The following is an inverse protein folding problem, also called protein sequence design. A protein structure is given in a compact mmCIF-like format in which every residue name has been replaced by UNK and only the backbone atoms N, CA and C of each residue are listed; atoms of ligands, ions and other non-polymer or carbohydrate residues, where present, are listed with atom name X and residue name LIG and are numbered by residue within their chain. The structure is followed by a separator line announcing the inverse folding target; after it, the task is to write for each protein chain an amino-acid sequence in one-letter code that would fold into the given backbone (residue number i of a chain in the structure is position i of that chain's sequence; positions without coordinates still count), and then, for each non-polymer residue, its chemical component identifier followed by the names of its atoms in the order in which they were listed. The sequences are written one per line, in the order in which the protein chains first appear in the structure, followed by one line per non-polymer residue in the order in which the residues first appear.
data_IF_098690852978
#
_entry.id   IF_098690852978
#
_cell.length_a   1.000
_cell.length_b   1.000
_cell.length_c   1.000
_cell.angle_alpha   90.00
_cell.angle_beta   90.00
_cell.angle_gamma   90.00
#
_symmetry.space_group_name_H-M   'P 1'
#
loop_
_entity.id
_entity.type
_entity.pdbx_description
1 polymer ?
#
# COMPACT_ATOMS: atom_id res chain seq x y z
N UNK A 1 -6.25 -1.54 -14.02
CA UNK A 1 -5.80 -1.84 -13.20
C UNK A 1 -5.82 -0.23 -11.48
N UNK A 2 -5.88 0.60 -12.03
CA UNK A 2 -6.06 2.00 -10.99
C UNK A 2 -7.39 1.40 -10.31
N UNK A 3 -8.50 1.87 -11.67
CA UNK A 3 -10.01 1.48 -11.05
C UNK A 3 -10.18 0.13 -9.78
N UNK A 4 -9.63 -0.69 -10.31
CA UNK A 4 -9.66 -1.81 -9.48
C UNK A 4 -8.92 -1.74 -8.11
N UNK A 5 -7.89 -1.23 -7.83
CA UNK A 5 -7.07 -0.41 -6.81
C UNK A 5 -7.93 0.29 -5.46
N UNK A 6 -8.45 0.87 -5.97
CA UNK A 6 -9.15 2.31 -5.55
C UNK A 6 -10.99 1.29 -4.94
N UNK A 7 -11.30 0.25 -5.76
CA UNK A 7 -12.78 -0.09 -6.03
C UNK A 7 -12.78 -1.02 -4.44
N UNK A 8 -11.44 -1.43 -4.68
CA UNK A 8 -11.28 -2.59 -3.78
C UNK A 8 -10.63 -1.91 -2.38
N UNK A 9 -9.87 -0.73 -2.38
CA UNK A 9 -9.71 -0.03 -1.46
C UNK A 9 -10.68 0.61 -0.16
N UNK A 10 -11.78 1.08 -1.25
CA UNK A 10 -13.06 2.07 -0.45
C UNK A 10 -13.98 0.31 0.30
N UNK A 11 -13.95 -0.51 -0.80
CA UNK A 11 -14.61 -1.54 -0.02
C UNK A 11 -13.74 -2.44 1.03
N UNK A 12 -12.77 -2.54 1.02
CA UNK A 12 -11.88 -2.60 2.48
C UNK A 12 -12.36 -2.07 3.13
N UNK A 13 -12.42 -0.71 3.27
CA UNK A 13 -12.61 0.66 4.26
C UNK A 13 -14.03 0.08 4.99
N UNK A 14 -14.85 0.36 4.11
CA UNK A 14 -16.37 0.20 4.64
C UNK A 14 -16.70 -1.31 4.93
N UNK A 15 -16.08 -2.25 4.88
CA UNK A 15 -16.95 -3.34 5.23
C UNK A 15 -15.90 -4.59 5.97
N UNK A 16 -14.71 -4.23 5.77
CA UNK A 16 -13.51 -4.94 6.46
C UNK A 16 -12.36 -4.32 7.57
N UNK A 17 -12.07 -3.04 7.17
CA UNK A 17 -11.41 -2.29 8.33
C UNK A 17 -12.56 -1.61 9.60
N UNK A 18 -11.73 -2.18 10.78
CA UNK A 18 -12.13 -1.96 11.99
C UNK A 18 -11.04 -0.29 12.73
N UNK A 19 -11.51 0.81 12.18
CA UNK A 19 -10.43 1.89 12.74
C UNK A 19 -10.95 2.29 14.39
N UNK A 20 -9.18 2.51 15.07
CA UNK A 20 -9.25 2.49 16.80
C UNK A 20 -8.96 3.91 16.87
N UNK A 21 -9.31 5.09 16.29
CA UNK A 21 -9.42 6.27 16.31
C UNK A 21 -10.81 6.33 15.22
N UNK A 22 -11.68 7.02 15.50
CA UNK A 22 -12.93 7.57 14.72
C UNK A 22 -12.51 8.62 13.57
N UNK A 23 -11.73 9.38 13.90
CA UNK A 23 -11.11 10.23 12.48
C UNK A 23 -9.24 10.05 12.29
N UNK A 24 -8.89 10.56 11.53
CA UNK A 24 -7.60 11.08 10.90
C UNK A 24 -7.63 12.56 11.04
N UNK A 25 -6.73 12.77 11.27
CA UNK A 25 -6.05 14.56 11.30
C UNK A 25 -6.52 15.50 9.77
N UNK A 26 -6.84 16.46 9.60
CA UNK A 26 -7.26 16.74 8.62
C UNK A 26 -6.20 17.14 7.66
N UNK A 27 -4.83 17.69 8.74
CA UNK A 27 -4.05 17.97 7.20
C UNK A 27 -3.33 16.38 6.48
N UNK A 28 -3.69 15.42 7.28
CA UNK A 28 -3.54 13.86 6.31
C UNK A 28 -4.50 13.91 5.47
N UNK A 29 -5.68 14.47 5.49
CA UNK A 29 -6.94 14.38 4.19
C UNK A 29 -6.33 15.44 2.82
N UNK A 30 -5.92 16.38 3.17
CA UNK A 30 -5.86 17.16 2.10
C UNK A 30 -4.30 16.51 1.64
N UNK A 31 -2.89 15.95 2.35
CA UNK A 31 -1.92 15.52 1.81
C UNK A 31 -2.75 14.16 0.53
N UNK A 32 -3.09 13.66 1.16
CA UNK A 32 -4.08 12.39 0.79
C UNK A 32 -4.65 12.52 -0.36
N UNK A 33 -5.33 13.61 -0.59
CA UNK A 33 -6.31 13.81 -1.62
C UNK A 33 -5.60 14.52 -2.53
N UNK A 34 -4.54 15.31 -2.22
CA UNK A 34 -3.78 15.97 -3.58
C UNK A 34 -2.92 14.86 -4.00
N UNK A 35 -2.06 13.79 -3.23
CA UNK A 35 -1.24 12.95 -4.07
C UNK A 35 -2.26 11.94 -4.51
N UNK A 36 -3.40 11.88 -4.62
CA UNK A 36 -4.70 10.75 -5.51
C UNK A 36 -4.53 11.57 -6.47
N UNK A 37 -5.43 12.97 -6.48
CA UNK A 37 -6.02 13.83 -7.11
C UNK A 37 -5.18 14.25 -8.20
N UNK A 38 -3.72 14.48 -7.96
CA UNK A 38 -2.83 15.44 -8.95
C UNK A 38 -1.55 14.16 -9.56
N UNK A 39 -1.33 13.77 -8.60
CA UNK A 39 0.04 12.54 -8.72
C UNK A 39 -0.60 11.74 -9.54
N UNK A 40 -1.80 10.75 -8.99
CA UNK A 40 -2.92 9.83 -9.57
C UNK A 40 -3.45 10.01 -10.89
N UNK A 41 -4.26 10.71 -10.42
CA UNK A 41 -5.28 11.29 -11.57
C UNK A 41 -4.95 11.77 -12.40
N UNK A 42 -4.54 13.43 -11.98
CA UNK A 42 -3.75 14.25 -13.35
C UNK A 42 -2.67 13.61 -14.08
N UNK A 43 -1.64 13.35 -13.33
CA UNK A 43 -0.17 12.66 -13.60
C UNK A 43 -0.07 11.50 -14.37
N UNK A 44 -0.96 10.15 -13.65
CA UNK A 44 -1.39 8.96 -14.75
C UNK A 44 -2.29 9.10 -15.50
N UNK A 45 -2.93 9.64 -15.30
CA UNK A 45 -4.25 9.45 -16.17
C UNK A 45 -3.93 10.50 -17.42
N UNK A 46 -3.27 11.77 -17.36
CA UNK A 46 -3.10 12.51 -18.57
C UNK A 46 -2.17 11.62 -19.43
N UNK A 47 -1.05 10.80 -19.29
CA UNK A 47 -0.43 10.10 -20.24
C UNK A 47 -0.52 8.81 -20.87
N UNK A 48 -1.63 8.28 -19.82
CA UNK A 48 -1.98 7.19 -20.51
C UNK A 48 -3.76 7.67 -20.94
N UNK A 49 -4.40 7.95 -21.04
CA UNK A 49 -5.54 8.64 -21.94
C UNK A 49 -4.90 9.54 -23.08
N UNK A 50 -3.51 10.14 -23.29
CA UNK A 50 -3.14 10.83 -24.18
C UNK A 50 -3.17 10.04 -25.50
N UNK A 51 -3.43 10.55 -26.21
CA UNK A 51 -3.32 10.28 -27.86
C UNK A 51 -1.95 9.65 -28.09
N UNK A 52 -0.80 10.25 -27.98
CA UNK A 52 0.66 9.83 -27.57
C UNK A 52 1.31 8.96 -27.12
N UNK A 53 0.52 8.32 -26.14
CA UNK A 53 0.87 7.33 -25.07
C UNK A 53 1.87 6.40 -25.74
N UNK A 54 3.28 6.58 -25.49
CA UNK A 54 4.53 5.60 -25.32
C UNK A 54 4.80 5.18 -24.60
N UNK A 55 5.50 4.13 -23.84
CA UNK A 55 5.48 3.35 -23.11
C UNK A 55 7.20 3.85 -22.96
N UNK A 56 8.48 3.93 -22.32
CA UNK A 56 9.55 4.30 -22.28
C UNK A 56 9.99 2.89 -22.44
N UNK A 57 9.59 1.96 -21.97
CA UNK A 57 10.52 0.73 -22.07
C UNK A 57 9.40 0.12 -22.99
N UNK A 58 9.80 -1.36 -24.28
CA UNK A 58 8.80 -1.68 -24.53
C UNK A 58 9.02 -3.27 -24.09
N UNK A 59 7.32 -3.28 -23.14
CA UNK A 59 7.31 -4.79 -22.81
C UNK A 59 7.25 -5.95 -23.58
N UNK A 60 7.48 -6.71 -23.73
CA UNK A 60 6.81 -8.07 -24.18
C UNK A 60 5.16 -8.57 -24.07
N UNK A 61 4.41 -8.89 -24.27
CA UNK A 61 3.11 -9.34 -23.98
C UNK A 61 3.20 -10.05 -23.11
N UNK A 62 3.98 -11.54 -22.60
CA UNK A 62 4.01 -12.00 -21.72
C UNK A 62 4.07 -11.48 -20.72
N UNK A 63 5.24 -10.30 -20.78
CA UNK A 63 6.12 -9.74 -19.42
C UNK A 63 4.65 -8.83 -19.05
N UNK A 64 3.99 -8.29 -19.77
CA UNK A 64 2.83 -7.23 -19.63
C UNK A 64 1.72 -8.41 -18.63
N UNK A 65 1.80 -9.60 -19.18
CA UNK A 65 0.54 -10.30 -18.71
C UNK A 65 0.99 -11.11 -17.11
N UNK A 66 2.71 -11.02 -16.99
CA UNK A 66 3.39 -11.34 -15.60
C UNK A 66 2.58 -10.05 -14.75
N UNK A 67 2.83 -8.92 -15.15
CA UNK A 67 2.75 -7.84 -14.54
C UNK A 67 1.14 -7.57 -13.84
N UNK A 68 0.59 -7.71 -14.80
CA UNK A 68 -1.01 -8.11 -14.20
C UNK A 68 -1.37 -9.23 -13.36
N UNK A 69 -0.52 -10.00 -13.69
CA UNK A 69 -0.60 -11.72 -12.38
C UNK A 69 -0.35 -11.06 -11.19
N UNK A 70 0.90 -10.54 -11.15
CA UNK A 70 1.72 -9.74 -10.02
C UNK A 70 0.79 -8.61 -9.31
N UNK A 71 0.03 -8.02 -10.27
CA UNK A 71 -0.61 -6.63 -9.56
C UNK A 71 -2.00 -7.63 -8.62
N UNK A 72 -2.35 -8.42 -9.03
CA UNK A 72 -3.79 -9.23 -8.46
C UNK A 72 -2.83 -9.84 -7.10
N UNK A 73 -1.80 -10.65 -7.73
CA UNK A 73 -1.37 -11.18 -6.40
C UNK A 73 -0.52 -10.09 -5.19
N UNK A 74 0.03 -9.02 -5.45
CA UNK A 74 0.16 -7.97 -4.61
C UNK A 74 -1.27 -7.38 -3.85
N UNK A 75 -2.46 -7.08 -4.34
CA UNK A 75 -4.12 -6.96 -4.12
C UNK A 75 -4.19 -7.83 -3.15
N UNK A 76 -4.15 -9.24 -3.34
CA UNK A 76 -4.63 -10.21 -2.81
C UNK A 76 -3.76 -10.28 -1.36
N UNK A 77 -2.45 -10.06 -1.37
CA UNK A 77 -1.33 -9.96 0.05
C UNK A 77 -2.37 -8.83 0.79
N UNK A 78 -1.84 -7.64 0.09
CA UNK A 78 -2.78 -6.48 0.63
C UNK A 78 -4.07 -6.76 1.46
N UNK A 79 -5.14 -7.24 0.94
CA UNK A 79 -6.26 -7.74 1.57
C UNK A 79 -6.30 -9.17 2.53
N UNK A 80 -5.06 -9.79 2.43
CA UNK A 80 -5.06 -10.62 3.65
C UNK A 80 -4.64 -9.93 5.27
N UNK A 81 -3.68 -9.07 4.73
CA UNK A 81 -2.82 -8.36 5.80
C UNK A 81 -3.98 -7.49 6.14
N UNK A 82 -5.26 -6.75 6.14
CA UNK A 82 -6.22 -5.80 6.38
C UNK A 82 -6.91 -6.91 7.39
N UNK A 83 -7.35 -8.23 6.34
CA UNK A 83 -8.65 -8.99 7.54
C UNK A 83 -7.34 -9.42 8.73
N UNK A 84 -6.38 -9.63 8.35
CA UNK A 84 -5.29 -10.05 9.76
C UNK A 84 -5.27 -9.37 11.04
N UNK A 85 -4.78 -7.40 10.51
CA UNK A 85 -4.98 -6.38 10.81
C UNK A 85 -6.76 -6.31 11.78
N UNK A 86 -7.62 -6.60 11.19
CA UNK A 86 -9.54 -6.71 11.89
C UNK A 86 -9.17 -7.69 12.80
N UNK A 87 -8.84 -9.11 12.20
CA UNK A 87 -9.25 -9.93 13.24
C UNK A 87 -8.41 -9.81 14.41
N UNK A 88 -7.03 -9.17 14.98
CA UNK A 88 -6.89 -8.20 16.05
C UNK A 88 -7.31 -7.38 16.82
N UNK A 89 -8.59 -7.03 16.39
CA UNK A 89 -9.99 -6.44 17.06
C UNK A 89 -11.29 -6.81 17.05
N UNK A 90 -11.31 -7.88 18.15
CA UNK A 90 -12.36 -7.79 18.27
C UNK A 90 -13.66 -6.58 18.51
N UNK A 91 -14.92 -7.58 18.01
CA UNK A 91 -15.87 -6.03 17.96
C UNK A 91 -16.22 -5.26 19.18
N UNK A 92 -15.82 -4.25 19.46
CA UNK A 92 -16.28 -3.28 20.83
C UNK A 92 -14.72 -3.30 21.34
N UNK A 93 -13.85 -3.89 20.97
CA UNK A 93 -12.43 -3.85 21.67
C UNK A 93 -11.75 -2.27 21.39
N UNK A 94 -10.87 -1.93 21.90
CA UNK A 94 -9.61 -1.26 21.69
C UNK A 94 -8.34 -1.62 21.37
N UNK A 95 -8.54 -3.11 22.26
CA UNK A 95 -7.24 -3.81 21.86
C UNK A 95 -6.45 -4.10 21.31
N UNK A 96 -4.93 -4.26 20.86
CA UNK A 96 -3.84 -4.13 19.90
C UNK A 96 -3.13 -5.23 20.20
N UNK A 97 -2.75 -6.15 18.95
CA UNK A 97 -1.89 -7.16 19.44
C UNK A 97 -1.01 -6.87 18.07
N UNK A 98 0.21 -8.28 18.20
CA UNK A 98 0.96 -8.01 16.98
C UNK A 98 0.17 -9.62 16.00
N UNK A 99 0.54 -8.45 14.82
CA UNK A 99 0.30 -8.96 13.40
C UNK A 99 0.98 -10.11 12.73
N UNK A 100 0.71 -11.53 12.17
CA UNK A 100 1.74 -12.71 11.91
C UNK A 100 0.90 -13.03 10.82
N UNK A 101 1.63 -13.38 10.38
CA UNK A 101 1.15 -14.26 8.88
C UNK A 101 1.67 -13.06 7.56
N UNK A 102 1.33 -13.30 6.00
CA UNK A 102 1.17 -12.43 5.26
C UNK A 102 2.39 -11.20 5.04
N UNK A 103 3.28 -11.68 5.31
CA UNK A 103 4.34 -10.86 4.88
C UNK A 103 4.72 -10.41 6.96
N UNK A 104 3.47 -10.24 7.67
CA UNK A 104 3.97 -9.63 9.26
C UNK A 104 5.27 -10.52 9.73
N UNK A 105 5.81 -11.56 9.43
CA UNK A 105 6.65 -12.39 9.89
C UNK A 105 8.00 -11.55 9.92
N UNK A 106 8.37 -11.13 8.82
CA UNK A 106 9.54 -10.65 8.29
C UNK A 106 9.34 -8.63 8.78
N UNK A 107 8.64 -8.03 8.12
CA UNK A 107 7.76 -6.79 8.27
C UNK A 107 6.81 -6.62 9.20
N UNK A 108 7.14 -5.43 10.42
CA UNK A 108 5.87 -4.62 11.24
C UNK A 108 4.95 -4.20 10.14
N UNK A 109 5.27 -3.37 8.96
CA UNK A 109 3.75 -3.22 8.43
C UNK A 109 3.94 -3.37 7.15
N UNK A 110 3.19 -5.06 7.44
CA UNK A 110 3.24 -5.55 5.83
C UNK A 110 2.16 -5.12 4.67
N UNK A 111 1.30 -4.66 5.14
CA UNK A 111 0.23 -3.67 4.43
C UNK A 111 0.74 -2.86 3.54
N UNK A 112 1.27 -1.36 4.09
CA UNK A 112 2.39 -0.69 3.39
C UNK A 112 3.14 -1.05 2.67
N UNK A 113 4.29 -2.63 2.71
CA UNK A 113 4.69 -3.29 2.02
C UNK A 113 3.97 -3.66 0.77
N UNK A 114 2.83 -4.47 0.61
CA UNK A 114 2.55 -5.18 0.12
C UNK A 114 1.83 -3.74 -1.25
N UNK A 115 1.08 -2.59 -0.67
CA UNK A 115 0.77 -1.50 -1.02
C UNK A 115 1.63 -0.99 -1.67
N UNK A 116 2.83 -0.79 -1.64
CA UNK A 116 4.13 -0.44 -2.34
C UNK A 116 4.16 -0.84 -3.45
N UNK A 117 4.26 -2.75 -3.43
CA UNK A 117 4.69 -3.37 -4.69
C UNK A 117 3.68 -3.04 -5.51
N UNK A 118 2.27 -2.61 -5.39
CA UNK A 118 1.01 -2.93 -6.09
C UNK A 118 1.72 -1.52 -7.07
N UNK A 119 2.33 0.26 -6.05
CA UNK A 119 2.69 1.42 -7.21
C UNK A 119 3.59 0.72 -7.88
N UNK A 120 4.44 0.15 -7.72
CA UNK A 120 5.53 -0.67 -8.10
C UNK A 120 5.01 -1.41 -9.28
N UNK A 121 4.36 -2.30 -9.82
CA UNK A 121 4.11 -3.11 -10.79
C UNK A 121 3.21 -1.82 -11.51
N UNK A 122 2.33 -1.26 -11.06
CA UNK A 122 1.40 0.00 -11.80
C UNK A 122 2.28 0.56 -12.56
N UNK A 123 3.49 1.04 -12.17
CA UNK A 123 4.76 2.32 -12.53
C UNK A 123 5.60 1.55 -13.67
N UNK A 124 5.56 0.37 -13.38
CA UNK A 124 6.20 -0.77 -14.49
C UNK A 124 5.53 -1.00 -15.71
N UNK A 125 4.04 -1.33 -15.30
CA UNK A 125 2.80 -1.31 -16.37
C UNK A 125 2.78 -0.30 -17.35
N UNK A 126 2.56 0.77 -16.60
CA UNK A 126 1.68 2.04 -17.61
C UNK A 126 3.43 2.96 -18.45
N UNK A 127 4.48 2.18 -17.72
CA UNK A 127 6.03 2.74 -18.05
C UNK A 127 5.68 3.96 -18.53
N UNK A 128 5.19 5.37 -17.49
CA UNK A 128 5.37 6.47 -17.29
C UNK A 128 6.27 7.22 -16.67
N UNK A 129 6.88 8.59 -16.48
CA UNK A 129 7.05 9.17 -16.02
C UNK A 129 6.41 9.26 -14.46
N UNK A 130 5.24 9.92 -15.16
CA UNK A 130 4.46 10.23 -13.76
C UNK A 130 4.51 9.11 -12.95
N UNK A 131 4.16 7.82 -12.98
CA UNK A 131 3.58 6.73 -12.40
C UNK A 131 5.45 6.27 -11.55
N UNK A 132 6.53 6.45 -12.02
CA UNK A 132 7.31 6.38 -11.19
C UNK A 132 7.68 7.48 -10.48
N UNK A 133 7.38 8.76 -10.74
CA UNK A 133 7.00 10.07 -9.33
C UNK A 133 6.41 9.34 -8.45
N UNK A 134 5.41 9.05 -8.68
CA UNK A 134 3.80 8.76 -7.98
C UNK A 134 4.42 8.03 -6.62
N UNK A 135 5.17 6.60 -7.66
CA UNK A 135 5.28 5.59 -6.79
C UNK A 135 6.17 6.18 -5.88
N UNK A 136 7.67 6.64 -6.19
CA UNK A 136 8.51 7.10 -4.99
C UNK A 136 7.86 8.17 -3.84
N UNK A 137 6.90 9.14 -4.04
CA UNK A 137 6.14 9.82 -3.29
C UNK A 137 5.50 8.98 -2.57
N UNK A 138 4.86 7.69 -2.85
CA UNK A 138 3.81 7.00 -1.91
C UNK A 138 4.74 6.48 -1.22
N UNK A 139 5.79 5.97 -1.57
CA UNK A 139 6.95 5.38 -0.87
C UNK A 139 7.43 6.14 0.48
N UNK A 140 7.29 7.31 0.11
CA UNK A 140 7.75 8.19 0.75
C UNK A 140 6.79 8.57 2.28
N UNK A 141 5.83 8.36 1.65
CA UNK A 141 4.94 8.62 2.76
C UNK A 141 4.49 7.22 3.63
N UNK A 142 4.61 6.47 3.09
CA UNK A 142 4.41 5.08 3.72
C UNK A 142 5.64 4.56 4.51
N UNK A 143 7.01 4.94 4.18
CA UNK A 143 8.00 5.08 4.91
C UNK A 143 7.96 5.31 6.25
N UNK A 144 7.62 7.19 6.02
CA UNK A 144 7.50 7.61 7.26
C UNK A 144 6.04 6.81 8.39
N UNK A 145 5.38 6.85 7.80
CA UNK A 145 4.03 5.95 8.56
C UNK A 145 4.73 4.61 9.07
N UNK A 146 5.62 3.62 8.68
CA UNK A 146 5.41 2.48 9.11
C UNK A 146 6.19 3.00 9.89
N UNK A 147 7.55 4.07 10.16
CA UNK A 147 8.76 4.11 10.91
C UNK A 147 8.47 4.38 12.18
N UNK A 148 6.94 5.17 12.52
CA UNK A 148 6.13 5.74 13.17
C UNK A 148 5.52 4.31 14.18
N UNK A 149 5.08 4.05 12.98
CA UNK A 149 4.38 2.27 13.69
C UNK A 149 5.15 1.47 14.40
N UNK A 150 6.16 0.76 13.40
CA UNK A 150 7.06 0.29 14.19
C UNK A 150 7.69 0.60 15.66
N UNK A 151 8.50 1.68 15.55
CA UNK A 151 8.37 2.09 17.20
C UNK A 151 7.71 1.73 18.29
N UNK A 152 6.48 2.02 17.26
CA UNK A 152 4.72 2.12 18.48
C UNK A 152 4.87 1.03 18.86
N UNK A 153 4.91 -0.53 17.70
CA UNK A 153 4.82 -1.69 18.28
C UNK A 153 5.93 -2.06 19.26
N UNK A 154 7.51 -1.91 19.18
CA UNK A 154 8.38 -2.27 20.20
C UNK A 154 8.02 -1.50 21.74
N UNK A 155 8.03 -0.46 21.82
CA UNK A 155 7.26 0.72 22.84
C UNK A 155 5.82 -0.11 23.36
N UNK A 156 5.35 -0.44 23.02
CA UNK A 156 3.72 -0.80 23.15
C UNK A 156 3.57 -2.70 23.59
N UNK A 157 4.93 -3.51 23.33
CA UNK A 157 4.87 -4.62 23.37
C UNK A 157 5.91 -5.56 23.63
N UNK A 158 6.40 -5.81 25.01
CA UNK A 158 7.72 -6.49 25.12
C UNK A 158 7.99 -7.61 24.87
N UNK A 159 6.93 -8.75 24.01
CA UNK A 159 7.10 -9.72 23.58
C UNK A 159 7.22 -9.27 21.78
N UNK A 160 8.05 -8.08 21.55
CA UNK A 160 7.68 -7.87 20.25
C UNK A 160 9.28 -8.42 19.49
N UNK A 161 8.92 -8.99 18.41
CA UNK A 161 10.23 -9.32 17.58
C UNK A 161 10.83 -8.83 17.20
N UNK A 162 12.30 -7.93 17.57
CA UNK A 162 12.92 -6.46 17.82
C UNK A 162 13.43 -7.58 15.99
N UNK A 163 13.80 -8.19 15.55
CA UNK A 163 14.41 -8.61 14.25
C UNK A 163 13.32 -8.67 12.78
N UNK A 164 12.08 -7.86 13.40
CA UNK A 164 11.33 -7.54 12.16
C UNK A 164 11.74 -6.14 11.87
N UNK A 165 11.53 -6.42 10.18
CA UNK A 165 11.50 -4.79 9.92
C UNK A 165 10.63 -4.04 9.90
N UNK A 166 10.83 -2.85 9.39
CA UNK A 166 9.94 -1.82 9.07
C UNK A 166 8.46 -1.56 7.48
N UNK A 167 9.44 -2.23 6.81
CA UNK A 167 8.46 -2.47 5.64
C UNK A 167 9.50 -3.23 4.53
N UNK A 168 10.63 -2.66 4.65
CA UNK A 168 11.21 -4.20 3.13
C UNK A 168 12.03 -5.27 3.84
N UNK A 169 11.24 -6.54 3.52
CA UNK A 169 12.23 -7.50 4.24
C UNK A 169 13.43 -7.43 4.21
N UNK A 170 14.11 -8.05 5.13
CA UNK A 170 15.78 -7.70 5.52
C UNK A 170 16.70 -6.75 5.18
N UNK A 171 15.90 -5.67 4.76
CA UNK A 171 16.29 -4.35 4.48
C UNK A 171 16.39 -3.46 5.22
N UNK A 172 14.94 -2.81 5.29
CA UNK A 172 14.71 -1.43 6.02
C UNK A 172 12.99 -1.82 7.02
#
# INVERSE_FOLDING_TARGET
MLMFHFLKREFESVFIHRFSKSTMPIANLFINCFHYWILCALGIGYFVFHPRYNEIILFSKHEKTVLIALFFYCQFMTLMTHITLRNLRPKGTKVRGIPHNWGFQYVSCANYFWELMIWVVVALYSNTVSAYIFTVAVGFILFEWAKKKHYKYIKEFPNYDRRRKIIIPFIY
#
